data_IF_076418530779
#
_entry.id   IF_076418530779
#
_cell.length_a   1.000
_cell.length_b   1.000
_cell.length_c   1.000
_cell.angle_alpha   90.00
_cell.angle_beta   90.00
_cell.angle_gamma   90.00
#
_symmetry.space_group_name_H-M   'P 1'
#
loop_
_entity.id
_entity.type
_entity.pdbx_description
1 polymer ?
#
# COMPACT_ATOMS: atom_id res chain seq x y z
N UNK A 1 -6.90 -6.01 27.08
CA UNK A 1 -6.12 -6.16 25.85
C UNK A 1 -6.19 -4.92 24.85
N UNK A 2 -5.01 -4.44 24.48
CA UNK A 2 -5.11 -2.84 23.44
C UNK A 2 -5.35 -3.19 22.39
N UNK A 3 -6.43 -3.02 22.19
CA UNK A 3 -6.69 -3.38 20.34
C UNK A 3 -5.77 -3.10 19.29
N UNK A 4 -4.29 -3.44 19.03
CA UNK A 4 -3.57 -2.80 18.02
C UNK A 4 -4.03 -2.45 16.79
N UNK A 5 -4.21 -1.21 16.41
CA UNK A 5 -4.54 -0.29 15.32
C UNK A 5 -3.81 -1.33 14.15
N UNK A 6 -4.55 -2.09 13.17
CA UNK A 6 -4.13 -2.62 11.62
C UNK A 6 -3.68 -1.45 10.79
N UNK A 7 -2.27 -1.40 10.50
CA UNK A 7 -1.77 0.00 10.02
C UNK A 7 -2.63 0.30 8.43
N UNK A 8 -3.27 1.27 8.15
CA UNK A 8 -3.23 1.41 6.62
C UNK A 8 -2.15 2.14 5.93
N UNK A 9 -2.04 1.58 4.74
CA UNK A 9 -1.08 1.52 3.67
C UNK A 9 -2.12 1.97 2.54
N UNK A 10 -0.51 3.33 2.22
CA UNK A 10 -1.61 3.96 0.75
C UNK A 10 -1.02 3.55 -0.21
N UNK A 11 -1.66 3.55 -1.34
CA UNK A 11 -1.72 2.82 -2.33
C UNK A 11 -2.26 3.95 -3.41
N UNK A 12 -1.41 3.81 -4.64
CA UNK A 12 -1.19 4.29 -5.59
C UNK A 12 -1.69 3.09 -7.02
N UNK A 13 -2.89 3.86 -7.69
CA UNK A 13 -3.38 3.38 -8.90
C UNK A 13 -2.07 3.05 -10.27
N UNK A 14 -1.64 2.26 -10.64
CA UNK A 14 -0.82 1.95 -11.49
C UNK A 14 -0.96 1.65 -13.12
N UNK A 15 -2.40 1.67 -13.20
CA UNK A 15 -3.01 1.30 -14.87
C UNK A 15 -4.70 1.81 -14.83
N UNK A 16 -4.93 1.85 -15.79
CA UNK A 16 -5.84 1.75 -16.28
C UNK A 16 -7.11 1.60 -15.54
N UNK A 17 -6.42 -0.43 -15.30
CA UNK A 17 -7.86 -1.18 -14.64
C UNK A 17 -7.78 -0.67 -13.14
N UNK A 18 -7.15 0.16 -12.65
CA UNK A 18 -7.42 0.67 -11.28
C UNK A 18 -6.43 -0.22 -10.27
N UNK A 19 -5.65 -0.84 -10.74
CA UNK A 19 -4.55 -2.03 -9.65
C UNK A 19 -3.56 -1.51 -9.55
N UNK A 20 -3.54 -1.28 -8.13
CA UNK A 20 -2.77 -0.54 -7.15
C UNK A 20 -1.36 -1.13 -6.74
N UNK A 21 -0.16 -0.05 -6.56
CA UNK A 21 0.84 -0.56 -5.90
C UNK A 21 1.20 0.50 -4.83
N UNK A 22 1.55 -0.68 -4.11
CA UNK A 22 2.23 0.23 -2.61
C UNK A 22 3.77 0.20 -2.64
N UNK A 23 4.60 1.41 -2.25
CA UNK A 23 6.23 1.20 -1.53
C UNK A 23 6.08 0.62 -0.51
N UNK A 24 7.27 -0.46 -0.50
CA UNK A 24 7.14 -1.48 1.23
C UNK A 24 8.76 -0.88 1.28
N UNK A 25 8.92 -0.17 2.53
CA UNK A 25 10.51 0.24 3.19
C UNK A 25 11.17 -1.03 3.45
N UNK A 26 10.83 -1.94 3.90
CA UNK A 26 11.43 -3.52 3.73
C UNK A 26 12.06 -3.96 2.83
N UNK A 27 10.72 -3.94 1.75
CA UNK A 27 11.06 -5.01 0.26
C UNK A 27 11.87 -4.10 -0.30
N UNK A 28 12.06 -2.53 -0.12
CA UNK A 28 12.69 -1.76 -0.60
C UNK A 28 12.21 -1.61 -2.17
N UNK A 29 10.84 -2.29 -2.61
CA UNK A 29 10.47 -2.04 -3.75
C UNK A 29 8.74 -2.03 -3.56
N UNK A 30 7.60 -1.39 -4.94
CA UNK A 30 7.01 -2.10 -5.01
C UNK A 30 6.46 -2.88 -5.13
N UNK A 31 5.14 -2.79 -4.19
CA UNK A 31 4.45 -3.95 -4.07
C UNK A 31 3.01 -4.24 -5.22
N UNK A 32 2.71 -4.94 -5.54
CA UNK A 32 1.12 -4.80 -6.80
C UNK A 32 0.46 -5.47 -6.36
N UNK A 33 -1.06 -5.31 -6.15
CA UNK A 33 -2.40 -5.53 -6.01
C UNK A 33 -3.37 -5.55 -7.10
N UNK A 34 -4.75 -6.16 -6.90
CA UNK A 34 -5.67 -5.76 -7.60
C UNK A 34 -6.24 -4.62 -7.34
N UNK A 35 -7.55 -4.56 -7.60
CA UNK A 35 -8.12 -3.17 -7.89
C UNK A 35 -9.01 -2.93 -6.19
N UNK A 36 -9.06 -3.86 -5.64
CA UNK A 36 -9.96 -4.09 -4.36
C UNK A 36 -8.94 -3.42 -2.82
N UNK A 37 -9.39 -2.67 -2.27
CA UNK A 37 -9.75 -1.68 -0.98
C UNK A 37 -9.97 -2.37 0.40
N UNK A 38 -9.41 -2.00 1.10
CA UNK A 38 -10.55 -2.42 2.73
C UNK A 38 -10.06 -3.59 2.98
N UNK A 39 -9.28 -4.74 2.17
CA UNK A 39 -9.38 -5.86 2.90
C UNK A 39 -7.59 -5.63 3.39
N UNK A 40 -7.55 -6.54 4.27
CA UNK A 40 -6.46 -7.10 5.20
C UNK A 40 -5.64 -7.89 4.80
N UNK A 41 -4.16 -7.36 4.00
CA UNK A 41 -3.73 -7.89 3.19
C UNK A 41 -2.05 -8.33 4.03
N UNK A 42 -1.73 -9.50 4.14
CA UNK A 42 -0.57 -9.80 4.46
C UNK A 42 0.58 -10.77 3.56
N UNK A 43 1.26 -10.03 2.76
CA UNK A 43 2.54 -10.01 2.52
C UNK A 43 3.52 -8.75 1.89
N UNK A 44 4.54 -9.75 2.55
CA UNK A 44 5.74 -9.06 2.37
C UNK A 44 6.86 -10.35 1.78
N UNK A 45 7.66 -10.10 0.90
CA UNK A 45 8.63 -11.26 1.04
C UNK A 45 9.99 -11.36 1.71
N UNK A 46 9.95 -9.96 2.26
CA UNK A 46 10.99 -9.78 3.46
C UNK A 46 10.35 -10.82 4.88
N UNK A 47 10.65 -11.32 5.32
CA UNK A 47 10.47 -11.82 7.06
C UNK A 47 10.22 -10.69 7.76
N UNK A 48 11.58 -9.88 7.55
CA UNK A 48 11.57 -9.12 8.72
C UNK A 48 9.97 -7.71 8.55
N UNK A 49 9.46 -8.08 7.48
CA UNK A 49 8.80 -6.89 7.16
C UNK A 49 7.51 -6.68 8.53
N UNK A 50 6.79 -5.95 9.24
CA UNK A 50 6.28 -6.28 9.90
C UNK A 50 4.83 -6.50 9.56
N UNK A 51 4.59 -6.23 8.35
CA UNK A 51 3.13 -6.46 6.95
C UNK A 51 3.23 -7.66 7.12
N UNK A 52 4.45 -8.54 7.35
CA UNK A 52 3.99 -10.03 7.32
C UNK A 52 3.03 -10.78 8.44
N UNK A 53 3.12 -10.29 9.19
CA UNK A 53 2.67 -10.43 10.88
C UNK A 53 1.46 -10.12 11.21
N UNK A 54 1.40 -8.52 11.01
CA UNK A 54 0.01 -7.71 11.04
C UNK A 54 -0.43 -7.69 9.98
N UNK A 55 -0.20 -7.82 9.14
CA UNK A 55 -1.37 -7.32 7.47
C UNK A 55 -1.25 -5.41 7.73
N UNK A 56 -1.95 -5.33 6.41
CA UNK A 56 -2.38 -4.05 6.83
C UNK A 56 -3.24 -3.91 5.92
N UNK A 57 -4.27 -2.72 5.86
CA UNK A 57 -5.46 -2.61 4.90
C UNK A 57 -4.68 -1.29 3.94
N UNK A 58 -5.45 -1.77 2.92
CA UNK A 58 -4.95 -1.37 1.45
C UNK A 58 -5.57 0.42 1.47
N UNK A 59 -5.45 1.54 1.18
CA UNK A 59 -5.99 2.91 0.97
C UNK A 59 -5.57 3.74 0.18
N UNK A 60 -6.52 3.51 -1.30
CA UNK A 60 -5.99 4.27 -2.52
C UNK A 60 -6.10 5.85 -2.07
N UNK A 61 -4.85 6.30 -3.12
CA UNK A 61 -4.65 8.04 -2.47
C UNK A 61 -5.68 8.39 -3.92
N UNK A 62 -6.30 9.52 -3.24
CA UNK A 62 -7.39 10.26 -3.81
C UNK A 62 -6.63 11.60 -4.17
N UNK A 63 -5.57 11.66 -5.39
CA UNK A 63 -5.07 12.89 -5.70
C UNK A 63 -5.90 13.85 -5.75
N UNK A 64 -5.84 14.99 -5.33
CA UNK A 64 -6.99 16.27 -5.22
C UNK A 64 -6.85 17.03 -6.65
N UNK A 65 -6.58 16.13 -7.99
CA UNK A 65 -6.22 16.81 -9.15
C UNK A 65 -5.47 17.73 -9.08
N UNK A 66 -5.01 18.13 -8.09
CA UNK A 66 -3.24 19.02 -8.42
C UNK A 66 -2.04 17.46 -9.27
N UNK A 67 -1.96 18.41 -10.17
CA UNK A 67 -0.60 17.58 -10.88
C UNK A 67 0.79 17.84 -10.19
N UNK A 68 1.28 16.92 -9.62
CA UNK A 68 2.48 17.18 -8.70
C UNK A 68 3.36 16.69 -9.95
N UNK A 69 4.05 18.24 -10.86
CA UNK A 69 4.92 18.24 -11.54
C UNK A 69 6.09 18.11 -10.56
N UNK A 70 6.89 16.88 -11.15
CA UNK A 70 8.68 16.59 -10.32
C UNK A 70 9.49 18.33 -10.53
N UNK A 71 9.59 18.55 -9.88
CA UNK A 71 10.56 20.44 -10.08
C UNK A 71 11.97 18.96 -10.28
N UNK A 72 12.90 18.91 -11.34
CA UNK A 72 13.95 18.81 -12.13
C UNK A 72 15.47 19.66 -10.86
#
# INVERSE_FOLDING_TARGET
>A
MAIKKVPIVLAIERDAAGNLSIWCSACGCYHHHGTGEGHRQSHCSNEDSPYIHTGYFLKRMKLSGKEIVAKE
#
